data_IF_286535177921
#
_entry.id   IF_286535177921
#
_cell.length_a   1.000
_cell.length_b   1.000
_cell.length_c   1.000
_cell.angle_alpha   90.00
_cell.angle_beta   90.00
_cell.angle_gamma   90.00
#
_symmetry.space_group_name_H-M   'P 1'
#
loop_
_entity.id
_entity.type
_entity.pdbx_description
1 polymer ?
#
# COMPACT_ATOMS: atom_id res chain seq x y z
N UNK A 1 -66.14 58.70 -46.73
CA UNK A 1 -64.49 58.85 -46.60
C UNK A 1 -64.70 57.77 -45.05
N UNK A 2 -64.22 55.97 -45.86
CA UNK A 2 -63.73 55.32 -44.90
C UNK A 2 -62.76 55.01 -44.29
N UNK A 3 -62.08 55.14 -43.13
CA UNK A 3 -60.65 54.69 -42.84
C UNK A 3 -60.52 53.39 -42.63
N UNK A 4 -60.03 52.22 -43.21
CA UNK A 4 -59.55 51.10 -42.75
C UNK A 4 -58.12 51.58 -41.97
N UNK A 5 -58.12 50.67 -40.56
CA UNK A 5 -57.37 50.76 -39.66
C UNK A 5 -56.82 48.80 -39.95
N UNK A 6 -55.59 49.00 -40.48
CA UNK A 6 -54.53 47.69 -41.20
C UNK A 6 -54.21 47.53 -39.29
N UNK A 7 -54.67 46.24 -38.92
CA UNK A 7 -53.56 45.77 -37.39
C UNK A 7 -52.58 44.57 -38.04
N UNK A 8 -51.36 45.04 -37.48
CA UNK A 8 -50.15 44.19 -37.99
C UNK A 8 -50.04 43.99 -36.31
N UNK A 9 -50.53 42.32 -36.76
CA UNK A 9 -50.14 41.12 -35.93
C UNK A 9 -48.66 41.27 -35.72
N UNK A 10 -47.47 41.59 -35.00
CA UNK A 10 -46.32 40.93 -34.54
C UNK A 10 -46.07 39.68 -34.01
N UNK A 11 -46.51 38.59 -34.80
CA UNK A 11 -45.72 36.96 -34.24
C UNK A 11 -44.29 37.49 -33.75
N UNK A 12 -44.24 37.36 -32.40
CA UNK A 12 -42.75 37.10 -31.43
C UNK A 12 -42.48 35.64 -31.98
N UNK A 13 -41.87 35.17 -32.28
CA UNK A 13 -41.08 34.05 -32.43
C UNK A 13 -40.51 33.57 -31.02
N UNK A 14 -41.28 33.27 -30.25
CA UNK A 14 -40.78 32.54 -28.88
C UNK A 14 -39.33 31.54 -29.38
N UNK A 15 -38.45 31.92 -28.98
CA UNK A 15 -36.93 30.96 -29.09
C UNK A 15 -37.03 30.51 -27.73
N UNK A 16 -37.42 29.64 -27.88
CA UNK A 16 -37.18 28.39 -26.69
C UNK A 16 -35.65 27.88 -27.18
N UNK A 17 -35.03 28.28 -26.09
CA UNK A 17 -33.56 28.00 -25.93
C UNK A 17 -33.60 26.60 -25.50
N UNK A 18 -33.56 25.37 -25.95
CA UNK A 18 -33.40 23.83 -25.40
C UNK A 18 -31.74 24.20 -24.57
N UNK A 19 -31.97 23.96 -23.39
CA UNK A 19 -30.86 23.69 -22.47
C UNK A 19 -30.04 22.80 -23.33
N UNK A 20 -28.95 22.89 -24.07
CA UNK A 20 -27.79 22.30 -24.61
C UNK A 20 -26.89 21.58 -23.09
N UNK A 21 -27.50 20.77 -22.86
CA UNK A 21 -26.56 19.79 -21.66
C UNK A 21 -25.24 19.45 -23.03
N UNK A 22 -24.19 20.33 -22.71
CA UNK A 22 -23.06 19.89 -23.16
C UNK A 22 -22.80 18.55 -22.53
N UNK A 23 -23.43 17.50 -22.56
CA UNK A 23 -22.47 16.41 -21.80
C UNK A 23 -21.65 16.33 -22.27
N UNK A 24 -20.61 16.46 -21.47
CA UNK A 24 -19.32 16.38 -21.86
C UNK A 24 -19.04 14.67 -22.46
N UNK A 25 -18.81 14.83 -23.56
CA UNK A 25 -18.56 13.47 -24.06
C UNK A 25 -17.19 13.09 -23.97
N UNK A 26 -17.07 12.04 -23.35
CA UNK A 26 -16.24 11.61 -22.75
C UNK A 26 -14.78 11.29 -24.09
N UNK A 27 -13.33 11.39 -23.70
CA UNK A 27 -12.56 10.86 -24.15
C UNK A 27 -12.40 9.58 -24.78
N UNK A 28 -12.30 9.33 -25.93
CA UNK A 28 -11.51 7.50 -26.01
C UNK A 28 -10.55 7.18 -25.08
N UNK A 29 -10.83 5.70 -24.19
CA UNK A 29 -9.88 5.94 -23.61
C UNK A 29 -9.98 6.68 -22.09
N UNK A 30 -10.68 7.26 -21.93
CA UNK A 30 -11.03 7.99 -20.66
C UNK A 30 -11.26 7.08 -19.34
N UNK A 31 -10.28 7.14 -17.99
CA UNK A 31 -11.00 6.28 -17.27
C UNK A 31 -11.75 7.39 -15.74
N UNK A 32 -12.41 6.86 -15.81
CA UNK A 32 -13.27 7.34 -14.50
C UNK A 32 -13.88 6.65 -13.57
N UNK A 33 -13.72 7.16 -12.05
CA UNK A 33 -14.08 6.69 -11.12
C UNK A 33 -15.75 6.80 -11.10
N UNK A 34 -16.40 5.69 -10.07
CA UNK A 34 -17.60 6.06 -9.97
C UNK A 34 -17.89 5.38 -8.78
N UNK A 35 -18.90 5.71 -8.41
CA UNK A 35 -19.15 5.24 -6.77
C UNK A 35 -20.55 4.62 -6.73
N UNK A 36 -20.71 3.54 -8.10
CA UNK A 36 -21.87 2.86 -8.07
C UNK A 36 -21.24 1.60 -8.87
N UNK A 37 -21.99 0.03 -8.58
CA UNK A 37 -21.34 -0.88 -9.05
C UNK A 37 -21.57 -1.34 -10.58
N UNK A 38 -21.76 -0.43 -11.27
CA UNK A 38 -21.57 -0.54 -12.64
C UNK A 38 -21.08 0.13 -13.46
N UNK A 39 -20.56 -0.22 -14.60
CA UNK A 39 -19.88 0.95 -15.92
C UNK A 39 -21.33 1.29 -16.47
N UNK A 40 -21.63 2.26 -16.72
CA UNK A 40 -22.48 3.46 -17.68
C UNK A 40 -22.59 2.74 -19.22
N UNK A 41 -23.27 2.66 -19.97
CA UNK A 41 -23.11 2.12 -21.38
C UNK A 41 -22.04 2.96 -21.86
N UNK A 42 -21.85 2.27 -22.56
CA UNK A 42 -20.34 2.33 -23.62
C UNK A 42 -19.02 2.64 -22.93
N UNK A 43 -19.01 2.53 -21.53
CA UNK A 43 -18.17 1.62 -21.01
C UNK A 43 -17.89 0.60 -20.30
N UNK A 44 -16.50 0.25 -19.88
CA UNK A 44 -16.22 -1.08 -19.15
C UNK A 44 -15.47 -1.13 -18.33
N UNK A 45 -15.28 -2.07 -17.09
CA UNK A 45 -14.81 -2.27 -16.51
C UNK A 45 -12.92 -2.17 -16.46
N UNK A 46 -12.32 -1.69 -15.93
CA UNK A 46 -10.85 -1.36 -15.87
C UNK A 46 -10.28 -2.43 -15.09
N UNK A 47 -10.34 -3.89 -15.69
CA UNK A 47 -10.11 -4.90 -15.03
C UNK A 47 -9.22 -5.94 -15.92
N UNK A 48 -8.43 -5.39 -16.71
CA UNK A 48 -7.60 -5.80 -17.29
C UNK A 48 -8.05 -6.76 -18.63
N UNK A 49 -9.02 -6.79 -19.23
CA UNK A 49 -9.92 -8.02 -19.71
C UNK A 49 -9.24 -7.63 -21.33
N UNK A 50 -9.41 -8.33 -21.92
CA UNK A 50 -8.90 -8.05 -23.24
C UNK A 50 -10.33 -8.07 -24.27
N UNK A 51 -10.20 -6.59 -25.39
CA UNK A 51 -10.91 -6.68 -25.95
C UNK A 51 -10.49 -6.89 -27.58
N UNK A 52 -11.48 -7.06 -28.61
CA UNK A 52 -11.37 -7.33 -30.12
C UNK A 52 -11.11 -5.97 -30.65
N UNK A 53 -9.75 -6.41 -31.14
CA UNK A 53 -9.61 -4.71 -32.23
C UNK A 53 -10.66 -4.64 -33.32
N UNK A 54 -10.93 -5.23 -34.12
CA UNK A 54 -12.08 -5.21 -35.34
C UNK A 54 -13.27 -4.35 -34.26
N UNK A 55 -13.65 -4.39 -33.28
CA UNK A 55 -14.91 -3.45 -32.33
C UNK A 55 -14.54 -2.07 -31.55
N UNK A 56 -13.00 -2.65 -31.33
CA UNK A 56 -12.18 -1.11 -30.84
C UNK A 56 -11.34 -0.38 -31.39
N UNK A 57 -11.00 -0.40 -33.09
CA UNK A 57 -10.39 0.43 -33.43
C UNK A 57 -9.51 1.50 -32.95
N UNK A 58 -10.41 2.58 -32.68
CA UNK A 58 -10.45 3.54 -32.24
C UNK A 58 -9.17 3.52 -30.87
N UNK A 59 -9.83 2.79 -29.83
CA UNK A 59 -9.11 2.93 -28.39
C UNK A 59 -7.94 2.00 -28.98
N UNK A 60 -7.84 1.08 -29.60
CA UNK A 60 -6.60 0.19 -29.68
C UNK A 60 -5.59 0.92 -30.37
N UNK A 61 -6.30 2.13 -31.35
CA UNK A 61 -5.39 3.17 -31.78
C UNK A 61 -4.22 4.27 -30.48
N UNK A 62 -5.01 4.24 -29.47
CA UNK A 62 -4.50 4.72 -28.37
C UNK A 62 -3.94 4.39 -27.54
N UNK A 63 -4.22 2.72 -26.77
CA UNK A 63 -3.75 1.79 -26.24
C UNK A 63 -2.92 1.05 -26.73
N UNK A 64 -2.84 0.47 -27.92
CA UNK A 64 -1.74 -0.12 -28.23
C UNK A 64 -2.17 -1.69 -27.45
N UNK A 65 -0.52 -2.61 -27.11
CA UNK A 65 -0.42 -3.61 -26.73
C UNK A 65 -0.21 -3.35 -25.11
N UNK A 66 -0.36 -1.61 -25.11
CA UNK A 66 0.07 -1.75 -23.18
C UNK A 66 -0.28 -2.05 -22.50
N UNK A 67 -1.48 -2.59 -22.30
CA UNK A 67 -2.38 -2.84 -20.76
C UNK A 67 -2.04 -4.50 -21.55
N UNK A 68 -1.83 -4.82 -22.53
CA UNK A 68 -1.84 -7.04 -22.63
C UNK A 68 -2.38 -7.00 -23.99
N UNK A 69 -2.41 -8.05 -24.33
CA UNK A 69 -3.18 -8.61 -25.80
C UNK A 69 -2.01 -8.84 -26.58
N UNK A 70 -2.60 -9.35 -27.82
CA UNK A 70 -1.88 -10.06 -29.23
C UNK A 70 -1.23 -8.99 -29.53
N UNK A 71 -1.96 -7.38 -29.90
CA UNK A 71 -2.22 -7.26 -30.91
C UNK A 71 -2.46 -7.48 -32.48
N UNK A 72 -3.06 -8.21 -32.74
CA UNK A 72 -3.15 -8.88 -33.99
C UNK A 72 -4.97 -9.20 -34.14
N UNK A 73 -5.19 -9.46 -32.73
CA UNK A 73 -6.92 -9.75 -32.56
C UNK A 73 -7.51 -9.12 -31.22
N UNK A 74 -6.75 -9.25 -30.52
CA UNK A 74 -7.25 -8.64 -29.11
C UNK A 74 -5.94 -7.78 -28.45
N UNK A 75 -6.19 -6.58 -27.52
CA UNK A 75 -5.56 -5.60 -26.79
C UNK A 75 -6.63 -5.57 -25.48
N UNK A 76 -5.76 -5.44 -24.24
CA UNK A 76 -6.06 -5.25 -22.98
C UNK A 76 -6.64 -3.83 -22.66
N UNK A 77 -7.46 -3.52 -21.50
CA UNK A 77 -7.62 -2.37 -20.73
C UNK A 77 -6.52 -2.23 -19.76
N UNK A 78 -6.45 -1.84 -18.97
CA UNK A 78 -5.76 -1.20 -17.57
C UNK A 78 -6.49 -1.99 -16.89
N UNK A 79 -6.18 -2.26 -15.90
CA UNK A 79 -6.13 -3.41 -14.25
C UNK A 79 -6.01 -2.27 -13.55
N UNK A 80 -7.19 -1.80 -12.95
CA UNK A 80 -6.81 -1.01 -11.84
C UNK A 80 -7.55 -1.57 -10.31
N UNK A 81 -7.49 -2.87 -10.50
CA UNK A 81 -7.98 -3.74 -8.92
C UNK A 81 -6.41 -4.00 -8.19
N UNK A 82 -6.80 -3.08 -7.07
CA UNK A 82 -5.81 -3.33 -6.28
C UNK A 82 -4.94 -2.40 -6.13
N UNK A 83 -5.14 -1.24 -6.92
CA UNK A 83 -3.55 -1.06 -7.77
C UNK A 83 -3.99 0.68 -7.43
N UNK A 84 -3.11 1.95 -7.23
CA UNK A 84 -3.72 3.02 -7.27
C UNK A 84 -3.03 3.51 -8.17
N UNK A 85 -3.24 4.69 -9.23
CA UNK A 85 -2.97 4.97 -10.45
C UNK A 85 -1.92 6.19 -10.32
N UNK A 86 -0.59 5.83 -11.20
CA UNK A 86 0.38 6.79 -10.15
C UNK A 86 0.91 7.56 -11.76
N UNK A 87 1.61 9.32 -11.44
CA UNK A 87 2.17 9.74 -13.06
C UNK A 87 2.89 9.24 -13.91
N UNK A 88 3.06 9.17 -15.18
CA UNK A 88 3.95 8.73 -16.19
C UNK A 88 5.08 9.55 -16.15
N UNK A 89 6.73 9.04 -16.43
CA UNK A 89 7.42 9.88 -16.54
C UNK A 89 8.31 9.93 -15.64
N UNK A 90 9.07 10.72 -15.76
CA UNK A 90 10.45 11.17 -14.72
C UNK A 90 10.34 12.34 -13.57
N UNK A 91 10.24 12.15 -12.51
CA UNK A 91 10.39 13.61 -11.85
C UNK A 91 11.54 13.32 -10.76
N UNK A 92 12.37 14.84 -10.67
CA UNK A 92 13.77 14.77 -9.29
C UNK A 92 13.35 14.08 -8.84
N UNK A 93 14.43 13.13 -8.80
CA UNK A 93 14.70 12.37 -7.58
C UNK A 93 13.77 10.91 -7.25
N UNK A 94 12.97 10.72 -8.03
CA UNK A 94 11.79 9.70 -8.20
C UNK A 94 12.47 8.47 -9.55
N UNK A 95 11.65 7.46 -9.19
CA UNK A 95 12.43 6.21 -10.33
C UNK A 95 11.05 6.56 -11.71
N UNK A 96 11.70 5.94 -12.49
CA UNK A 96 10.72 6.23 -13.70
C UNK A 96 10.10 5.59 -14.57
N UNK A 97 8.42 5.81 -14.76
CA UNK A 97 7.34 4.98 -14.74
C UNK A 97 7.05 4.72 -16.44
N UNK A 98 6.87 3.93 -16.69
CA UNK A 98 6.36 3.90 -17.91
C UNK A 98 4.84 3.50 -18.24
N UNK A 99 4.37 3.68 -19.48
CA UNK A 99 2.73 3.27 -19.21
C UNK A 99 2.56 2.11 -19.03
N UNK A 100 1.26 1.37 -18.50
CA UNK A 100 1.31 0.24 -18.60
C UNK A 100 2.51 -0.93 -17.23
N UNK A 101 2.83 0.01 -17.14
CA UNK A 101 4.00 -0.54 -15.74
C UNK A 101 3.45 -0.71 -14.87
N UNK A 102 3.71 -2.17 -14.16
CA UNK A 102 2.60 -2.49 -12.45
C UNK A 102 3.93 -3.10 -11.61
N UNK A 103 3.60 -2.57 -10.54
CA UNK A 103 4.86 -2.66 -9.47
C UNK A 103 3.87 -2.78 -8.00
N UNK A 104 4.67 -3.17 -6.95
CA UNK A 104 4.45 -3.20 -5.68
C UNK A 104 3.48 -4.34 -5.59
N UNK A 105 3.34 -4.39 -3.75
CA UNK A 105 2.55 -5.92 -3.23
C UNK A 105 1.34 -5.29 -2.21
N UNK A 106 0.06 -6.06 -1.60
CA UNK A 106 -0.30 -5.87 -0.79
C UNK A 106 0.36 -6.57 0.39
N UNK A 107 0.83 -7.15 0.70
CA UNK A 107 1.38 -8.30 1.65
C UNK A 107 2.98 -7.75 1.37
N UNK A 108 4.23 -8.01 2.39
CA UNK A 108 5.08 -7.52 2.26
C UNK A 108 5.84 -8.56 3.38
N UNK A 109 6.54 -9.84 2.82
CA UNK A 109 7.22 -10.28 4.55
C UNK A 109 8.74 -9.81 4.36
N UNK A 110 8.84 -9.69 5.76
CA UNK A 110 10.33 -9.12 5.81
C UNK A 110 11.00 -10.58 5.97
N UNK A 111 12.53 -10.45 5.29
CA UNK A 111 13.58 -11.45 5.50
C UNK A 111 14.47 -10.77 6.10
N UNK A 112 15.59 -12.00 6.60
CA UNK A 112 16.52 -11.06 7.20
C UNK A 112 17.49 -10.22 6.81
N UNK A 113 17.64 -10.52 5.42
CA UNK A 113 18.17 -9.02 4.46
C UNK A 113 17.46 -7.64 4.57
N UNK A 114 16.11 -7.83 4.75
CA UNK A 114 15.46 -6.52 5.01
C UNK A 114 15.69 -5.79 6.74
N UNK A 115 16.15 -6.44 7.32
CA UNK A 115 16.73 -5.60 8.66
C UNK A 115 18.33 -5.75 8.88
N UNK A 116 18.30 -4.16 9.14
CA UNK A 116 19.92 -4.03 9.19
C UNK A 116 20.63 -4.74 10.22
N UNK A 117 21.38 -4.87 10.17
CA UNK A 117 22.53 -5.63 10.73
C UNK A 117 22.43 -4.72 12.41
N UNK A 118 21.71 -5.34 13.36
CA UNK A 118 22.08 -5.10 14.65
C UNK A 118 22.37 -6.34 15.90
N UNK A 119 22.43 -5.69 16.68
CA UNK A 119 22.99 -6.26 18.44
C UNK A 119 22.26 -6.36 19.75
N UNK A 120 21.80 -7.17 19.95
CA UNK A 120 21.66 -7.30 21.52
C UNK A 120 22.54 -7.23 22.68
N UNK A 121 22.82 -6.05 23.32
CA UNK A 121 24.05 -6.52 24.17
C UNK A 121 22.91 -6.85 25.30
N UNK A 122 23.82 -8.15 25.98
CA UNK A 122 23.19 -7.99 27.30
C UNK A 122 24.14 -8.85 28.50
N UNK A 123 24.06 -7.99 29.70
CA UNK A 123 25.47 -8.41 30.38
C UNK A 123 24.79 -8.94 31.55
N UNK A 124 24.91 -9.73 32.19
CA UNK A 124 24.78 -10.51 33.19
C UNK A 124 25.69 -10.35 34.40
N UNK A 125 25.54 -9.90 35.80
CA UNK A 125 26.56 -10.19 36.84
C UNK A 125 25.71 -11.06 37.85
N UNK A 126 26.63 -11.97 38.33
CA UNK A 126 26.43 -12.85 39.31
C UNK A 126 26.76 -12.00 40.70
N UNK A 127 26.03 -12.34 41.77
CA UNK A 127 25.98 -11.54 43.25
C UNK A 127 26.56 -12.92 43.77
N UNK A 128 27.35 -12.51 44.52
CA UNK A 128 27.79 -13.33 45.77
C UNK A 128 27.95 -12.75 47.18
N UNK A 129 28.16 -13.89 48.34
CA UNK A 129 28.36 -13.36 49.37
C UNK A 129 29.85 -13.38 49.67
N UNK A 130 30.68 -12.03 50.41
CA UNK A 130 32.26 -12.16 50.86
C UNK A 130 32.27 -12.10 51.50
N UNK A 131 31.42 -13.62 52.54
CA UNK A 131 31.65 -14.14 54.06
C UNK A 131 31.48 -15.85 53.60
N UNK A 132 31.90 -16.09 55.08
CA UNK A 132 31.71 -17.62 55.12
C UNK A 132 30.19 -18.24 54.87
N UNK A 133 29.99 -19.17 54.29
CA UNK A 133 28.85 -19.88 54.25
C UNK A 133 28.27 -19.86 55.57
N UNK A 134 26.90 -19.92 55.69
CA UNK A 134 25.55 -19.80 56.35
C UNK A 134 25.01 -20.81 56.45
N UNK A 135 24.04 -21.34 55.17
CA UNK A 135 23.10 -21.74 54.59
C UNK A 135 23.74 -23.57 54.11
N UNK A 136 23.50 -24.84 53.91
CA UNK A 136 23.25 -25.20 53.11
C UNK A 136 22.54 -25.23 51.79
N UNK A 137 21.55 -24.71 51.77
CA UNK A 137 20.79 -24.19 50.77
C UNK A 137 20.48 -22.61 50.39
N UNK A 138 20.33 -22.97 48.63
CA UNK A 138 20.39 -21.76 47.95
C UNK A 138 18.96 -20.79 48.26
N UNK A 139 17.80 -21.48 48.46
CA UNK A 139 16.96 -20.88 48.65
C UNK A 139 17.03 -19.13 49.96
N UNK A 140 16.63 -18.09 48.81
CA UNK A 140 17.37 -16.66 49.32
C UNK A 140 18.79 -16.40 50.19
N UNK A 141 19.52 -17.44 49.46
CA UNK A 141 21.23 -17.34 49.84
C UNK A 141 21.55 -17.03 48.44
N UNK A 142 23.16 -16.23 48.73
CA UNK A 142 24.24 -15.82 47.63
C UNK A 142 25.31 -17.11 47.63
N UNK A 143 25.99 -16.92 46.88
CA UNK A 143 26.91 -18.14 46.97
C UNK A 143 28.11 -17.65 47.81
N UNK A 144 28.86 -17.74 48.56
CA UNK A 144 29.66 -17.69 49.75
C UNK A 144 31.20 -18.52 49.51
N UNK A 145 31.96 -17.87 50.10
CA UNK A 145 32.96 -18.73 50.55
C UNK A 145 32.74 -20.06 51.15
N UNK A 146 33.32 -21.12 50.48
CA UNK A 146 33.12 -22.24 51.19
C UNK A 146 34.01 -22.55 52.29
N UNK A 147 33.14 -23.04 54.00
CA UNK A 147 33.43 -23.30 54.94
C UNK A 147 32.73 -25.04 55.42
N UNK A 148 33.60 -25.69 55.31
CA UNK A 148 32.98 -27.07 55.89
C UNK A 148 31.36 -27.34 55.07
N UNK A 149 31.49 -26.96 54.04
CA UNK A 149 29.74 -27.71 53.42
C UNK A 149 28.84 -26.37 53.05
N UNK A 150 29.08 -25.53 53.87
CA UNK A 150 28.26 -24.37 53.61
C UNK A 150 28.35 -23.54 52.57
N UNK A 151 27.76 -23.66 51.37
CA UNK A 151 28.18 -22.96 50.23
C UNK A 151 27.28 -21.57 49.54
N UNK A 152 26.52 -21.43 50.54
CA UNK A 152 25.27 -20.31 50.47
C UNK A 152 25.44 -19.14 51.76
N UNK A 153 25.48 -17.81 51.44
CA UNK A 153 24.92 -17.15 52.42
C UNK A 153 23.92 -16.48 52.77
N UNK A 154 23.29 -16.31 53.60
CA UNK A 154 21.78 -15.34 53.61
C UNK A 154 22.32 -14.28 54.37
N UNK A 155 22.01 -13.19 53.63
CA UNK A 155 22.62 -11.97 53.95
C UNK A 155 21.62 -11.16 55.13
N UNK A 156 22.82 -10.34 55.98
CA UNK A 156 21.55 -10.09 57.23
C UNK A 156 22.60 -8.72 57.86
N UNK A 157 21.51 -8.07 58.65
CA UNK A 157 22.44 -6.82 59.20
C UNK A 157 22.71 -5.92 58.64
N UNK A 158 22.20 -5.65 57.15
CA UNK A 158 22.88 -4.38 56.04
C UNK A 158 23.64 -4.77 55.50
N UNK A 159 24.09 -6.18 55.62
CA UNK A 159 25.17 -6.70 54.18
C UNK A 159 25.04 -6.57 53.36
N UNK A 160 26.15 -6.37 52.31
CA UNK A 160 25.30 -6.02 50.79
C UNK A 160 26.05 -7.22 49.74
N UNK A 161 25.17 -8.06 49.03
CA UNK A 161 26.06 -8.88 48.02
C UNK A 161 27.04 -7.88 46.98
N UNK A 162 28.23 -8.41 46.95
CA UNK A 162 29.45 -8.42 45.42
C UNK A 162 29.48 -8.93 44.63
N UNK A 163 29.89 -8.37 43.61
CA UNK A 163 29.76 -8.44 41.73
C UNK A 163 30.50 -9.90 41.91
N UNK A 164 30.11 -10.63 41.22
CA UNK A 164 31.14 -11.77 40.89
C UNK A 164 31.80 -11.58 40.02
N UNK A 165 33.05 -12.51 39.39
CA UNK A 165 34.23 -11.95 38.10
C UNK A 165 33.43 -11.43 36.74
N UNK A 166 33.83 -10.32 36.16
CA UNK A 166 33.19 -10.30 34.74
C UNK A 166 33.57 -12.05 34.20
N UNK A 167 32.17 -11.81 33.29
CA UNK A 167 31.48 -13.49 32.52
C UNK A 167 31.50 -14.47 33.46
N UNK A 168 31.14 -14.22 34.79
CA UNK A 168 30.57 -15.22 35.62
C UNK A 168 29.13 -15.60 35.29
N UNK A 169 28.87 -15.13 34.64
CA UNK A 169 27.16 -16.01 33.61
C UNK A 169 27.60 -15.50 32.30
N UNK A 170 26.65 -16.07 31.44
CA UNK A 170 27.11 -16.68 30.38
C UNK A 170 25.86 -15.92 29.77
N UNK A 171 25.55 -14.88 29.59
CA UNK A 171 24.20 -14.38 28.59
C UNK A 171 23.79 -15.00 27.15
N UNK A 172 23.09 -15.72 26.65
CA UNK A 172 22.25 -16.14 25.72
C UNK A 172 21.24 -15.20 25.20
N UNK A 173 21.18 -14.10 24.38
CA UNK A 173 20.53 -13.29 23.78
C UNK A 173 19.74 -14.21 22.46
N UNK A 174 18.86 -14.94 22.74
CA UNK A 174 18.42 -15.48 21.53
C UNK A 174 17.61 -14.51 20.44
N UNK A 175 18.05 -14.58 19.31
CA UNK A 175 17.12 -13.76 18.58
C UNK A 175 16.07 -14.05 17.95
N UNK A 176 15.18 -13.40 18.23
CA UNK A 176 13.92 -13.65 17.83
C UNK A 176 13.85 -13.88 16.53
N UNK A 177 13.83 -15.34 15.94
CA UNK A 177 14.13 -15.48 14.71
C UNK A 177 12.09 -15.23 13.89
N UNK A 178 10.81 -14.88 14.41
CA UNK A 178 9.81 -14.79 14.36
C UNK A 178 9.96 -13.82 12.54
N UNK A 179 10.67 -13.83 12.23
CA UNK A 179 10.66 -12.68 10.85
C UNK A 179 10.40 -13.25 9.53
N UNK A 180 9.59 -14.18 9.36
CA UNK A 180 8.57 -14.90 8.23
C UNK A 180 6.89 -14.75 8.08
N UNK A 181 6.68 -13.77 9.00
CA UNK A 181 5.06 -13.84 8.98
C UNK A 181 5.27 -12.48 8.00
N UNK A 182 4.51 -13.01 6.70
CA UNK A 182 3.94 -11.48 5.89
C UNK A 182 2.50 -10.49 6.60
N UNK A 183 3.54 -9.57 6.58
CA UNK A 183 1.69 -8.06 6.84
C UNK A 183 1.92 -7.48 5.79
N UNK A 184 0.64 -6.90 5.77
CA UNK A 184 -0.35 -5.82 5.09
C UNK A 184 0.62 -4.74 4.95
N UNK A 185 0.86 -4.09 3.95
CA UNK A 185 1.40 -2.81 3.34
C UNK A 185 0.54 -2.15 2.40
N UNK A 186 -0.89 -2.52 2.64
CA UNK A 186 -1.71 -1.77 2.31
C UNK A 186 -1.88 -0.64 3.10
N UNK A 187 -2.10 0.81 2.47
CA UNK A 187 -2.64 2.19 3.19
C UNK A 187 -3.93 2.00 3.44
N UNK A 188 -4.92 2.67 4.16
CA UNK A 188 -6.26 2.77 4.34
C UNK A 188 -6.66 3.34 3.00
N UNK A 189 -7.55 1.94 2.82
CA UNK A 189 -8.54 2.40 1.16
C UNK A 189 -10.14 2.77 1.13
N UNK A 190 -10.77 3.05 0.54
CA UNK A 190 -11.93 3.13 -0.03
C UNK A 190 -12.44 2.15 -1.51
N UNK A 191 -12.89 1.18 -1.50
CA UNK A 191 -13.26 0.77 -2.83
C UNK A 191 -13.76 1.35 -4.07
N UNK A 192 -13.54 1.91 -4.71
CA UNK A 192 -14.71 2.10 -6.39
C UNK A 192 -14.57 1.67 -7.30
N UNK A 193 -14.81 2.14 -8.35
CA UNK A 193 -15.41 0.97 -9.48
C UNK A 193 -14.67 2.53 -10.38
N UNK A 194 -13.26 1.89 -11.08
CA UNK A 194 -13.15 2.43 -12.32
C UNK A 194 -13.53 1.85 -13.91
N UNK A 195 -13.88 2.87 -14.58
CA UNK A 195 -14.66 2.51 -16.21
C UNK A 195 -13.62 3.13 -17.12
N UNK A 196 -13.53 2.17 -18.03
CA UNK A 196 -13.14 3.08 -19.22
C UNK A 196 -14.22 3.19 -20.46
N UNK A 197 -13.78 4.68 -20.65
CA UNK A 197 -14.55 4.51 -21.86
C UNK A 197 -14.18 4.03 -22.98
N UNK A 198 -15.21 3.33 -24.13
CA UNK A 198 -14.87 2.40 -25.18
C UNK A 198 -15.54 3.27 -26.57
N UNK A 199 -16.05 4.67 -26.09
CA UNK A 199 -16.89 5.09 -27.34
C UNK A 199 -16.50 7.18 -26.73
N UNK A 200 -16.61 7.93 -27.53
CA UNK A 200 -16.13 9.35 -27.20
C UNK A 200 -15.42 10.16 -28.18
N UNK A 201 -15.06 11.17 -28.13
CA UNK A 201 -14.46 12.02 -29.13
C UNK A 201 -13.03 11.15 -28.83
N UNK A 202 -11.66 11.06 -30.32
CA UNK A 202 -10.75 10.88 -30.54
C UNK A 202 -9.85 12.36 -30.10
N UNK A 203 -9.18 11.67 -29.14
CA UNK A 203 -7.96 12.60 -28.33
C UNK A 203 -7.00 13.73 -29.71
N UNK A 204 -7.05 14.62 -29.88
CA UNK A 204 -5.82 14.89 -31.28
C UNK A 204 -4.31 15.31 -30.23
N UNK A 205 -3.53 15.00 -30.98
CA UNK A 205 -2.32 15.26 -30.36
C UNK A 205 -1.94 16.32 -31.14
N UNK A 206 -1.49 17.26 -30.58
CA UNK A 206 -1.02 18.68 -30.35
C UNK A 206 0.69 18.47 -31.08
#
# INVERSE_FOLDING_TARGET
>A
MKRTLAVLAAVSTLNVATPSFAGDTPWIGEISMVGFGFCPRGWTDADGKLLSISQHTALFSLYGTVFGGDGRTTFGVPDLRGRAAIGLGNGPGLSPRAMGQKSGNENTTLIANNIPAHTHPATGIAKAANLPGNSPTPGGAFNAIDTAGTNYHALSGGQTPVDMAANSVAVTVNNNNTINSAFSNMSPFLVMRYCVSLNGTFPSRN
#
